data_IF_482772422086
#
_entry.id   IF_482772422086
#
_cell.length_a   1.000
_cell.length_b   1.000
_cell.length_c   1.000
_cell.angle_alpha   90.00
_cell.angle_beta   90.00
_cell.angle_gamma   90.00
#
_symmetry.space_group_name_H-M   'P 1'
#
loop_
_entity.id
_entity.type
_entity.pdbx_description
1 polymer ?
#
# COMPACT_ATOMS: atom_id res chain seq x y z
N UNK A 1 13.58 -17.56 18.00
CA UNK A 1 13.76 -17.13 19.04
C UNK A 1 12.64 -18.04 20.33
N UNK A 2 13.15 -19.41 21.16
CA UNK A 2 12.23 -19.56 22.35
C UNK A 2 11.84 -20.60 21.35
N UNK A 3 12.24 -21.31 20.18
CA UNK A 3 10.99 -21.91 19.18
C UNK A 3 10.01 -21.75 18.47
N UNK A 4 10.12 -20.09 18.48
CA UNK A 4 8.91 -19.44 17.60
C UNK A 4 9.64 -18.30 16.71
N UNK A 5 9.27 -18.29 15.44
CA UNK A 5 9.88 -17.03 14.74
C UNK A 5 9.38 -15.36 15.41
N UNK A 6 10.91 -14.60 15.31
CA UNK A 6 10.79 -13.46 15.57
C UNK A 6 10.49 -12.73 14.48
N UNK A 7 10.44 -11.75 15.04
CA UNK A 7 9.80 -10.64 14.08
C UNK A 7 10.71 -9.91 12.78
N UNK A 8 10.12 -10.08 11.90
CA UNK A 8 10.60 -9.55 11.28
C UNK A 8 11.09 -8.52 10.81
N UNK A 9 9.87 -7.63 11.27
CA UNK A 9 10.23 -5.95 11.13
C UNK A 9 11.71 -5.65 11.98
N UNK A 10 11.80 -6.68 13.10
CA UNK A 10 13.14 -6.30 13.60
C UNK A 10 14.48 -6.76 13.24
N UNK A 11 13.79 -7.57 12.52
CA UNK A 11 15.36 -8.46 12.30
C UNK A 11 15.81 -7.57 10.86
N UNK A 12 14.93 -7.34 9.71
CA UNK A 12 15.34 -6.38 9.10
C UNK A 12 15.90 -5.00 9.34
N UNK A 13 15.33 -4.31 10.13
CA UNK A 13 15.90 -3.15 11.03
C UNK A 13 17.68 -3.35 11.42
N UNK A 14 17.66 -4.37 12.37
CA UNK A 14 18.81 -4.63 13.43
C UNK A 14 19.85 -5.03 12.01
N UNK A 15 19.67 -5.97 10.56
CA UNK A 15 20.77 -6.47 9.95
C UNK A 15 21.23 -5.00 9.43
N UNK A 16 20.29 -4.55 8.62
CA UNK A 16 20.22 -3.28 8.15
C UNK A 16 21.13 -2.22 9.06
N UNK A 17 20.85 -1.83 10.47
CA UNK A 17 21.68 -1.13 11.07
C UNK A 17 22.83 -1.29 11.12
N UNK A 18 22.88 -2.76 11.80
CA UNK A 18 23.96 -3.22 12.69
C UNK A 18 25.14 -3.31 11.40
N UNK A 19 24.92 -3.62 9.88
CA UNK A 19 25.98 -3.78 9.05
C UNK A 19 26.57 -2.66 8.72
N UNK A 20 25.47 -1.38 8.47
CA UNK A 20 25.68 -0.22 7.65
C UNK A 20 25.45 1.60 8.22
N UNK A 21 24.87 1.39 9.32
CA UNK A 21 24.99 2.39 10.21
C UNK A 21 26.35 3.32 10.41
N UNK A 22 27.52 2.88 10.98
CA UNK A 22 28.69 3.11 10.75
C UNK A 22 28.94 3.88 9.76
N UNK A 23 28.81 3.44 8.20
CA UNK A 23 29.49 3.70 7.29
C UNK A 23 28.74 4.40 6.58
N UNK A 24 26.95 4.56 7.03
CA UNK A 24 26.50 5.54 6.08
C UNK A 24 26.29 6.96 6.98
N UNK A 25 27.19 6.64 8.32
CA UNK A 25 27.37 7.98 9.02
C UNK A 25 28.90 8.84 8.35
N UNK A 26 29.70 8.04 8.59
CA UNK A 26 31.14 8.30 7.76
C UNK A 26 30.90 9.09 6.27
N UNK A 27 30.14 8.78 5.80
CA UNK A 27 30.01 9.13 4.18
C UNK A 27 28.80 10.66 3.82
N UNK A 28 28.21 10.85 4.96
CA UNK A 28 28.09 11.86 5.17
C UNK A 28 25.93 11.69 5.17
N UNK A 29 25.82 10.39 5.33
CA UNK A 29 24.55 9.95 5.10
C UNK A 29 23.74 9.71 6.74
N UNK A 30 23.03 8.70 6.68
CA UNK A 30 22.70 8.18 8.32
C UNK A 30 21.79 6.94 7.71
N UNK A 31 21.66 5.96 9.00
CA UNK A 31 20.38 5.16 8.94
C UNK A 31 18.68 5.29 8.60
N UNK A 32 18.57 5.15 7.22
CA UNK A 32 17.14 5.75 7.31
C UNK A 32 16.44 4.39 7.05
N UNK A 33 15.00 4.46 7.41
CA UNK A 33 13.53 3.77 7.19
C UNK A 33 12.70 4.15 7.04
N UNK A 34 12.03 3.20 6.28
CA UNK A 34 10.44 3.57 5.93
C UNK A 34 9.43 2.50 6.90
N UNK A 35 8.53 2.93 7.74
CA UNK A 35 7.87 2.06 8.37
C UNK A 35 6.45 2.27 8.12
N UNK A 36 6.26 0.82 7.44
CA UNK A 36 4.79 0.73 6.89
C UNK A 36 3.47 0.55 7.83
N UNK A 37 2.30 0.68 7.85
CA UNK A 37 1.00 -0.23 7.81
C UNK A 37 0.84 -0.17 9.32
N UNK A 38 1.58 1.16 10.23
CA UNK A 38 1.09 1.49 11.62
C UNK A 38 -0.28 2.09 11.55
N UNK A 39 -0.62 1.23 12.87
CA UNK A 39 -2.75 1.60 13.16
C UNK A 39 -2.66 2.69 14.20
N UNK A 40 -1.17 2.52 15.32
CA UNK A 40 -1.48 3.53 16.33
C UNK A 40 0.17 4.11 16.63
N UNK A 41 -0.46 5.32 17.44
CA UNK A 41 0.85 6.25 17.83
C UNK A 41 1.81 4.76 18.97
N UNK A 42 1.30 4.08 19.63
CA UNK A 42 1.59 3.05 20.53
C UNK A 42 3.01 2.38 19.53
N UNK A 43 2.78 1.82 18.36
CA UNK A 43 3.27 1.25 17.49
C UNK A 43 4.82 1.98 16.96
N UNK A 44 4.60 3.52 17.22
CA UNK A 44 5.71 4.28 16.63
C UNK A 44 6.49 4.70 18.10
N UNK A 45 5.83 4.64 19.19
CA UNK A 45 6.52 4.66 20.82
C UNK A 45 7.64 2.94 20.69
N UNK A 46 6.90 2.16 19.96
CA UNK A 46 7.56 1.03 20.00
C UNK A 46 8.85 0.87 19.01
N UNK A 47 8.64 1.68 17.74
CA UNK A 47 9.71 1.93 17.11
C UNK A 47 10.43 2.95 17.58
N UNK A 48 10.15 3.72 18.11
CA UNK A 48 11.61 4.96 18.83
C UNK A 48 12.28 4.07 20.21
N UNK A 49 11.86 3.29 20.85
CA UNK A 49 12.42 2.53 21.83
C UNK A 49 13.29 1.12 21.17
N UNK A 50 12.68 0.78 19.97
CA UNK A 50 13.89 -0.10 19.43
C UNK A 50 14.77 0.82 18.65
N UNK A 51 15.00 2.08 18.06
CA UNK A 51 15.94 2.97 17.36
C UNK A 51 16.58 3.32 18.61
N UNK A 52 16.43 3.67 19.91
CA UNK A 52 17.26 3.86 21.12
C UNK A 52 17.58 2.67 21.39
N UNK A 53 17.48 1.47 21.74
CA UNK A 53 18.29 0.42 21.71
C UNK A 53 19.47 0.28 21.39
N UNK A 54 19.05 1.01 19.93
CA UNK A 54 19.87 -0.33 18.56
C UNK A 54 21.15 1.09 19.09
N UNK A 55 20.68 2.29 18.93
CA UNK A 55 21.44 3.15 19.11
C UNK A 55 22.79 3.20 20.33
N UNK A 56 21.93 2.72 21.29
CA UNK A 56 22.58 2.52 22.87
C UNK A 56 23.94 1.26 22.57
N UNK A 57 23.29 0.33 21.75
CA UNK A 57 24.23 -1.14 21.87
C UNK A 57 25.10 -0.58 20.44
N UNK A 58 25.06 0.65 19.91
CA UNK A 58 26.35 0.39 18.72
C UNK A 58 27.16 2.20 19.09
N UNK A 59 26.15 2.85 20.43
CA UNK A 59 26.96 3.82 20.96
C UNK A 59 26.72 5.01 19.64
N UNK A 60 25.96 5.22 19.36
CA UNK A 60 25.62 5.94 18.21
C UNK A 60 24.79 7.16 18.58
N UNK A 61 24.76 8.26 18.95
CA UNK A 61 23.92 9.51 19.39
C UNK A 61 22.84 9.62 19.25
N UNK A 62 21.75 9.57 19.80
CA UNK A 62 20.24 10.19 19.69
C UNK A 62 20.31 10.46 18.62
N UNK A 63 18.66 10.20 17.91
CA UNK A 63 18.36 11.38 16.52
C UNK A 63 19.47 11.04 15.44
N UNK A 64 19.94 9.67 15.59
CA UNK A 64 20.62 9.55 14.32
C UNK A 64 20.11 8.71 13.21
N UNK A 65 19.03 7.97 13.81
CA UNK A 65 18.18 7.02 13.14
C UNK A 65 16.80 7.78 12.63
N UNK A 66 16.94 7.69 11.19
CA UNK A 66 16.10 8.43 10.64
C UNK A 66 14.43 7.65 10.57
N UNK A 67 13.23 8.21 9.95
CA UNK A 67 12.06 7.13 10.04
C UNK A 67 11.02 8.18 9.45
N UNK A 68 10.85 7.61 8.13
CA UNK A 68 9.48 8.28 7.43
C UNK A 68 8.56 6.78 7.26
N UNK A 69 7.25 7.84 8.20
CA UNK A 69 6.29 6.93 8.83
C UNK A 69 5.02 6.72 7.29
N UNK A 70 4.57 5.63 6.58
CA UNK A 70 3.27 5.62 5.79
C UNK A 70 2.70 5.64 6.75
N UNK A 71 1.20 6.54 6.78
CA UNK A 71 0.03 6.67 6.91
C UNK A 71 -0.80 6.15 6.20
N UNK A 72 -0.69 5.08 5.90
CA UNK A 72 -1.43 3.83 4.92
C UNK A 72 -2.64 2.89 5.75
N UNK A 73 -2.79 3.45 6.32
CA UNK A 73 -3.74 2.33 7.59
C UNK A 73 -4.84 3.73 8.12
N UNK A 74 -6.08 3.47 7.86
CA UNK A 74 -7.25 4.66 8.43
C UNK A 74 -7.21 5.02 9.49
N UNK A 75 -6.82 4.19 10.90
CA UNK A 75 -6.62 4.19 11.76
C UNK A 75 -5.47 4.81 12.26
N UNK A 76 -4.25 5.28 12.06
CA UNK A 76 -3.03 6.25 11.50
C UNK A 76 -3.86 7.50 11.51
N UNK A 77 -4.57 7.69 10.50
CA UNK A 77 -5.04 8.58 9.95
C UNK A 77 -5.73 9.66 10.98
N UNK A 78 -5.89 9.44 12.01
CA UNK A 78 -6.67 9.86 13.36
C UNK A 78 -5.55 10.11 14.07
N UNK A 79 -4.50 9.69 14.06
CA UNK A 79 -3.21 9.89 15.26
C UNK A 79 -1.96 10.19 14.54
N UNK A 80 -1.96 11.32 13.79
CA UNK A 80 -0.63 11.16 12.58
C UNK A 80 0.23 12.31 13.68
N UNK A 81 -0.49 13.41 14.23
CA UNK A 81 0.16 14.14 15.39
C UNK A 81 0.84 13.08 16.52
N UNK A 82 0.47 12.42 17.29
CA UNK A 82 0.78 11.49 18.40
C UNK A 82 1.91 10.72 17.96
N UNK A 83 1.86 9.81 16.59
CA UNK A 83 2.80 9.21 15.76
C UNK A 83 3.91 9.85 15.52
N UNK A 84 3.83 11.72 15.22
CA UNK A 84 5.06 11.99 15.01
C UNK A 84 5.65 12.57 16.27
N UNK A 85 4.91 12.59 17.23
CA UNK A 85 5.22 13.21 18.71
C UNK A 85 6.10 11.65 19.38
N UNK A 86 5.88 10.27 19.59
CA UNK A 86 6.27 9.76 19.69
C UNK A 86 7.24 9.35 19.35
N UNK A 87 7.90 9.53 17.76
CA UNK A 87 8.68 9.61 17.05
C UNK A 87 9.81 10.62 16.67
N UNK A 88 9.11 11.70 17.67
CA UNK A 88 9.94 13.30 17.26
C UNK A 88 11.48 13.30 17.41
N UNK A 89 12.42 12.48 18.07
CA UNK A 89 13.36 12.65 18.01
C UNK A 89 13.87 12.08 16.60
N UNK A 90 13.26 10.90 15.73
CA UNK A 90 14.01 10.21 14.83
C UNK A 90 12.97 10.62 13.56
N UNK A 91 11.41 11.29 13.47
CA UNK A 91 10.71 11.07 12.82
C UNK A 91 11.90 11.98 11.32
N UNK A 92 11.34 11.44 10.39
CA UNK A 92 11.74 12.68 8.65
C UNK A 92 10.13 12.50 8.21
N UNK A 93 9.23 12.33 8.60
CA UNK A 93 8.26 13.02 7.71
C UNK A 93 6.85 11.59 7.64
N UNK A 94 6.12 11.95 7.03
CA UNK A 94 5.01 11.06 6.95
C UNK A 94 4.69 10.67 5.26
N UNK A 95 4.31 9.75 4.70
CA UNK A 95 4.05 9.58 3.59
C UNK A 95 2.00 9.02 3.38
N UNK A 96 1.66 9.87 2.13
CA UNK A 96 0.29 9.38 1.83
C UNK A 96 0.69 8.01 1.02
N UNK A 97 -0.53 6.75 0.92
CA UNK A 97 -0.54 5.67 0.34
C UNK A 97 -2.42 5.54 -0.02
N UNK A 98 -2.25 5.19 -1.31
CA UNK A 98 -3.47 4.35 -1.80
C UNK A 98 -4.22 3.16 -1.35
N UNK A 99 -3.22 2.45 -2.02
CA UNK A 99 -4.00 0.92 -2.24
C UNK A 99 -4.25 0.28 -0.10
N UNK A 100 -2.96 0.35 0.39
CA UNK A 100 -2.99 -0.26 1.63
C UNK A 100 -4.10 1.34 2.44
N UNK A 101 -4.50 1.90 2.26
CA UNK A 101 -4.97 3.19 3.00
C UNK A 101 -6.56 2.88 2.76
N UNK A 102 -6.75 2.63 1.45
CA UNK A 102 -8.02 1.81 1.05
C UNK A 102 -8.54 0.54 1.76
N UNK A 103 -7.45 -0.26 1.31
CA UNK A 103 -7.59 -1.61 1.48
C UNK A 103 -7.66 -1.78 3.15
N UNK A 104 -6.94 -0.70 4.41
CA UNK A 104 -7.37 -0.28 5.55
C UNK A 104 -8.73 -0.37 5.52
N UNK A 105 -9.08 0.76 5.37
CA UNK A 105 -10.62 1.37 5.58
C UNK A 105 -11.83 0.35 5.17
N UNK A 106 -11.34 -0.51 4.14
CA UNK A 106 -12.14 -1.85 3.88
C UNK A 106 -11.80 -2.25 4.93
N UNK A 107 -11.08 -3.16 5.21
CA UNK A 107 -10.89 -4.19 6.44
C UNK A 107 -11.01 -3.55 7.97
N UNK A 108 -11.23 -2.51 7.99
CA UNK A 108 -11.76 -1.96 9.91
C UNK A 108 -13.14 -2.12 9.84
N UNK A 109 -13.68 -1.27 8.55
CA UNK A 109 -15.01 -1.03 8.16
C UNK A 109 -15.68 -2.01 7.48
N UNK A 110 -15.39 -2.91 7.67
CA UNK A 110 -16.01 -3.99 6.73
C UNK A 110 -17.48 -4.98 7.25
N UNK A 111 -17.33 -4.27 8.39
CA UNK A 111 -18.68 -4.61 9.27
C UNK A 111 -20.07 -4.06 8.51
N UNK A 112 -19.81 -2.68 8.33
CA UNK A 112 -20.45 -1.91 8.27
C UNK A 112 -20.91 -0.90 6.69
N UNK A 113 -22.01 -1.91 6.38
CA UNK A 113 -22.80 -1.37 5.12
C UNK A 113 -22.83 -0.35 3.99
N UNK A 114 -22.51 0.61 5.23
CA UNK A 114 -22.62 2.47 4.50
C UNK A 114 -21.29 2.72 4.32
N UNK A 115 -20.47 1.97 4.62
CA UNK A 115 -18.89 2.28 4.50
C UNK A 115 -18.46 1.39 2.86
N UNK A 116 -19.32 0.20 2.71
CA UNK A 116 -19.00 -0.08 0.76
C UNK A 116 -18.23 0.84 -0.16
N UNK A 117 -17.34 0.47 -0.48
CA UNK A 117 -16.69 0.69 -1.90
C UNK A 117 -16.96 1.06 -3.20
N UNK A 118 -17.04 1.63 -4.62
CA UNK A 118 -16.72 1.36 -5.10
C UNK A 118 -15.87 0.83 -5.82
N UNK A 119 -15.59 0.58 -7.42
CA UNK A 119 -14.76 -0.37 -7.77
C UNK A 119 -13.47 0.47 -7.57
N UNK A 120 -12.41 -0.03 -7.33
CA UNK A 120 -10.93 1.13 -6.71
C UNK A 120 -10.18 1.46 -7.30
N UNK A 121 -10.66 2.01 -8.68
CA UNK A 121 -10.15 2.84 -10.10
C UNK A 121 -11.54 4.26 -9.62
N UNK A 122 -12.62 4.33 -9.69
CA UNK A 122 -13.13 5.27 -9.33
C UNK A 122 -12.50 5.57 -7.73
N UNK A 123 -12.33 5.14 -6.57
CA UNK A 123 -12.07 5.71 -5.40
C UNK A 123 -10.60 6.46 -5.41
N UNK A 124 -10.37 7.68 -6.89
CA UNK A 124 -9.08 8.34 -6.61
C UNK A 124 -8.73 9.29 -5.29
N UNK A 125 -7.38 9.55 -5.28
CA UNK A 125 -7.10 10.69 -4.21
C UNK A 125 -8.03 12.19 -4.50
N UNK A 126 -8.61 12.45 -5.01
CA UNK A 126 -9.46 13.63 -5.27
C UNK A 126 -11.10 12.91 -4.54
N UNK A 127 -11.17 11.90 -4.03
CA UNK A 127 -12.59 11.07 -3.57
C UNK A 127 -12.38 11.86 -1.88
N UNK A 128 -13.69 12.69 -1.06
CA UNK A 128 -13.54 13.36 -0.13
C UNK A 128 -12.74 12.86 0.99
N UNK A 129 -12.74 11.36 0.94
CA UNK A 129 -11.93 10.96 2.41
C UNK A 129 -10.53 10.82 1.95
N UNK A 130 -9.86 11.06 0.93
CA UNK A 130 -8.57 10.38 0.47
C UNK A 130 -8.38 12.22 0.50
N UNK A 131 -8.92 12.71 -0.34
CA UNK A 131 -8.74 14.21 -0.05
C UNK A 131 -8.68 15.08 1.25
N UNK A 132 -9.10 14.46 2.23
CA UNK A 132 -9.42 15.15 3.56
C UNK A 132 -8.13 14.21 4.32
N UNK A 133 -7.62 13.16 4.13
CA UNK A 133 -6.68 12.28 4.57
C UNK A 133 -5.33 13.15 4.15
N UNK A 134 -5.07 13.31 2.89
CA UNK A 134 -4.00 14.16 2.17
C UNK A 134 -3.90 15.80 2.72
N UNK A 135 -4.68 16.90 3.06
CA UNK A 135 -4.79 17.98 3.52
C UNK A 135 -4.64 17.84 4.57
N UNK A 136 -5.28 16.49 5.86
CA UNK A 136 -4.75 16.91 7.21
C UNK A 136 -3.33 16.42 7.19
N UNK A 137 -3.33 15.96 6.02
CA UNK A 137 -1.63 15.02 6.68
C UNK A 137 -0.48 16.05 5.91
N UNK A 138 -0.41 16.74 5.03
CA UNK A 138 -0.07 17.85 4.77
C UNK A 138 -0.09 18.79 6.47
N UNK A 139 -0.89 19.56 6.17
CA UNK A 139 -1.25 20.33 7.71
C UNK A 139 -0.27 19.71 9.10
N UNK A 140 -0.64 18.27 9.19
CA UNK A 140 0.35 17.95 10.45
C UNK A 140 1.76 17.67 10.35
N UNK A 141 2.44 17.00 9.60
CA UNK A 141 3.47 17.28 8.93
C UNK A 141 4.18 18.63 9.35
N UNK A 142 4.13 19.49 8.45
CA UNK A 142 4.29 21.15 8.19
C UNK A 142 3.67 21.84 9.74
N UNK A 143 3.02 21.56 10.34
CA UNK A 143 2.93 22.33 11.52
C UNK A 143 3.98 21.69 12.47
N UNK A 144 4.51 20.42 12.48
CA UNK A 144 5.70 19.46 13.16
C UNK A 144 6.92 19.31 12.58
N UNK A 145 6.85 20.34 11.14
CA UNK A 145 8.25 20.94 10.57
C UNK A 145 8.86 19.66 10.27
N UNK A 146 8.34 18.61 9.50
CA UNK A 146 8.41 17.09 9.13
C UNK A 146 8.53 17.31 7.71
N UNK A 147 8.24 15.96 6.90
CA UNK A 147 8.31 15.95 5.63
C UNK A 147 6.64 15.49 5.17
N UNK A 148 6.04 15.62 4.20
CA UNK A 148 4.86 15.21 3.98
C UNK A 148 4.92 14.77 2.25
N UNK A 149 5.15 13.24 2.36
CA UNK A 149 5.41 13.09 1.02
C UNK A 149 4.18 12.17 0.07
N UNK A 150 4.04 13.06 -0.70
CA UNK A 150 2.82 12.26 -1.80
C UNK A 150 3.23 10.54 -2.15
N UNK A 151 2.00 10.23 -3.51
CA UNK A 151 1.84 8.87 -3.60
C UNK A 151 2.58 8.06 -4.70
N UNK A 152 2.39 6.94 -5.06
CA UNK A 152 3.14 6.31 -5.85
C UNK A 152 2.35 6.55 -7.05
N UNK A 153 3.11 6.54 -7.98
CA UNK A 153 2.73 6.56 -9.91
C UNK A 153 3.71 5.20 -10.22
N UNK A 154 3.13 4.47 -10.40
CA UNK A 154 3.18 2.87 -10.84
C UNK A 154 3.28 2.54 -12.08
N UNK A 155 3.16 3.48 -12.82
CA UNK A 155 3.16 3.12 -14.47
C UNK A 155 4.58 2.55 -15.07
N UNK A 156 4.19 1.38 -16.13
CA UNK A 156 5.57 1.29 -16.63
C UNK A 156 5.08 1.79 -17.70
N UNK A 157 6.16 2.92 -18.59
CA UNK A 157 6.06 3.19 -20.04
C UNK A 157 5.51 1.98 -21.09
N UNK A 158 4.40 2.44 -21.85
CA UNK A 158 3.91 1.31 -22.71
C UNK A 158 4.84 1.62 -24.09
N UNK A 159 5.75 0.90 -24.44
CA UNK A 159 6.64 0.90 -25.71
C UNK A 159 6.09 0.77 -27.40
N UNK A 160 5.36 -0.02 -26.86
CA UNK A 160 4.47 -0.67 -28.35
C UNK A 160 2.97 -0.05 -28.59
N UNK A 161 2.39 1.24 -27.55
CA UNK A 161 1.30 1.62 -28.35
C UNK A 161 1.52 3.41 -27.74
N UNK A 162 1.85 4.46 -28.31
CA UNK A 162 2.43 5.42 -28.15
C UNK A 162 1.48 6.45 -27.74
N UNK A 163 0.17 5.86 -28.06
CA UNK A 163 -0.88 6.63 -27.74
C UNK A 163 -1.54 6.47 -26.91
N UNK A 164 -1.51 5.47 -25.69
CA UNK A 164 -1.98 4.69 -24.86
C UNK A 164 -0.81 5.34 -23.58
N UNK A 165 0.66 5.07 -24.17
CA UNK A 165 1.64 5.78 -23.11
C UNK A 165 1.25 7.39 -23.00
N UNK A 166 0.93 7.76 -23.73
CA UNK A 166 1.03 9.42 -23.54
C UNK A 166 -0.24 9.65 -22.46
N UNK A 167 -1.13 8.90 -22.86
CA UNK A 167 -2.43 9.09 -21.82
C UNK A 167 -1.72 8.49 -20.61
N UNK A 168 -1.36 7.98 -20.35
CA UNK A 168 -0.61 7.21 -19.18
C UNK A 168 0.04 8.54 -18.12
N UNK A 169 1.33 8.61 -19.21
CA UNK A 169 1.94 10.04 -18.89
C UNK A 169 1.39 10.78 -18.50
N UNK A 170 0.57 11.79 -19.17
CA UNK A 170 -0.26 12.80 -18.88
C UNK A 170 -1.25 12.31 -17.58
N UNK A 171 -1.79 11.71 -17.27
CA UNK A 171 -2.28 11.14 -15.61
C UNK A 171 -1.19 10.98 -14.75
N UNK A 172 -0.18 10.67 -15.02
CA UNK A 172 1.44 10.80 -13.79
C UNK A 172 1.63 12.39 -13.77
N UNK A 173 1.33 12.88 -14.85
CA UNK A 173 1.63 14.58 -14.57
C UNK A 173 0.79 15.16 -13.34
N UNK A 174 -0.75 15.09 -14.38
CA UNK A 174 -1.57 15.20 -13.43
C UNK A 174 -1.42 15.23 -12.01
N UNK A 175 -1.38 14.09 -11.59
CA UNK A 175 -1.45 13.67 -10.20
C UNK A 175 0.03 14.04 -9.93
N UNK A 176 1.02 13.96 -10.00
CA UNK A 176 2.47 15.19 -9.50
C UNK A 176 2.16 16.42 -9.16
N UNK A 177 1.22 16.99 -10.76
CA UNK A 177 1.35 18.27 -10.30
C UNK A 177 0.08 19.08 -9.18
N UNK A 178 -1.12 17.93 -8.75
CA UNK A 178 -2.32 17.73 -7.65
C UNK A 178 -1.48 17.90 -6.36
N UNK A 179 -0.40 16.87 -6.37
CA UNK A 179 0.76 16.69 -5.41
C UNK A 179 1.07 17.53 -4.87
N UNK A 180 2.60 18.24 -5.50
CA UNK A 180 3.14 19.56 -5.36
C UNK A 180 2.16 20.49 -5.49
N UNK A 181 1.06 21.17 -5.88
CA UNK A 181 0.04 21.92 -5.53
C UNK A 181 -0.32 21.95 -3.81
N UNK A 182 -0.85 20.78 -3.60
CA UNK A 182 -1.22 20.90 -2.38
C UNK A 182 -0.59 21.14 -1.05
N UNK A 183 0.52 21.27 -1.52
CA UNK A 183 1.58 21.18 -0.55
C UNK A 183 2.59 20.20 0.25
N UNK A 184 2.56 18.49 -0.90
CA UNK A 184 3.78 18.00 -0.47
C UNK A 184 5.20 18.48 -0.56
N UNK A 185 6.08 18.14 0.09
CA UNK A 185 7.10 17.92 -0.15
C UNK A 185 8.51 17.27 -1.25
N UNK A 186 7.06 16.15 -1.88
CA UNK A 186 8.32 14.85 -2.66
C UNK A 186 7.25 14.18 -3.28
N UNK A 187 7.39 12.84 -3.72
CA UNK A 187 6.13 12.01 -4.50
C UNK A 187 7.14 10.98 -4.62
N UNK A 188 6.39 9.53 -4.71
CA UNK A 188 6.86 8.64 -5.53
C UNK A 188 6.28 7.77 -6.51
N UNK A 189 7.35 6.83 -7.36
CA UNK A 189 7.42 6.52 -8.85
C UNK A 189 8.00 5.47 -8.70
N UNK A 190 7.37 3.72 -9.49
CA UNK A 190 7.81 2.77 -9.27
C UNK A 190 9.02 2.72 -10.54
N UNK A 191 8.89 3.22 -11.55
CA UNK A 191 9.70 2.94 -12.83
C UNK A 191 10.89 4.28 -12.83
N UNK A 192 12.24 4.40 -13.05
CA UNK A 192 13.11 4.94 -13.38
C UNK A 192 12.55 5.92 -14.48
N UNK A 193 12.20 5.70 -15.86
CA UNK A 193 11.52 6.48 -16.91
C UNK A 193 10.57 7.72 -16.49
N UNK A 194 10.03 7.44 -15.11
CA UNK A 194 9.06 8.62 -14.64
C UNK A 194 9.82 9.33 -13.70
N UNK A 195 11.02 9.57 -13.01
CA UNK A 195 11.64 10.03 -12.55
C UNK A 195 11.65 11.67 -13.19
N UNK A 196 12.20 11.56 -14.53
CA UNK A 196 11.97 12.65 -14.73
C UNK A 196 11.05 13.99 -15.45
N UNK A 197 10.09 13.50 -15.75
CA UNK A 197 7.99 13.58 -15.64
C UNK A 197 8.26 14.34 -13.97
N UNK A 198 8.18 13.41 -12.77
CA UNK A 198 8.05 13.54 -11.43
C UNK A 198 8.94 15.04 -11.12
N UNK A 199 10.41 15.03 -11.75
CA UNK A 199 11.29 15.65 -10.96
C UNK A 199 11.06 17.40 -11.75
N UNK A 200 10.80 16.81 -12.99
CA UNK A 200 10.33 18.26 -13.55
C UNK A 200 9.29 18.79 -13.15
N UNK A 201 8.13 18.50 -12.78
CA UNK A 201 6.65 18.75 -12.23
C UNK A 201 6.76 19.61 -10.63
N UNK A 202 7.75 18.70 -10.06
CA UNK A 202 8.39 19.38 -8.50
C UNK A 202 9.15 20.71 -8.81
N UNK A 203 10.00 20.76 -9.60
CA UNK A 203 11.10 21.64 -9.92
C UNK A 203 10.44 22.83 -10.86
N UNK A 204 9.50 22.63 -11.45
CA UNK A 204 8.39 24.04 -11.41
C UNK A 204 7.72 24.39 -10.84
N UNK A 205 6.96 23.86 -9.83
CA UNK A 205 6.16 24.12 -8.75
C UNK A 205 6.54 24.21 -7.47
N UNK A 206 7.76 23.61 -7.17
CA UNK A 206 8.45 23.70 -6.09
C UNK A 206 9.73 24.36 -5.70
N UNK A 207 10.17 25.56 -6.14
CA UNK A 207 11.59 26.63 -5.94
C UNK A 207 12.38 26.48 -5.04
N UNK A 208 11.74 26.07 -3.72
CA UNK A 208 12.69 25.67 -2.18
C UNK A 208 12.97 24.03 -2.38
N UNK A 209 13.74 24.07 -1.56
CA UNK A 209 14.18 22.37 -1.40
C UNK A 209 12.69 21.36 -1.04
N UNK A 210 11.58 21.90 -0.07
CA UNK A 210 10.78 21.45 0.59
C UNK A 210 9.55 22.75 0.92
N UNK A 211 8.24 22.25 0.87
CA UNK A 211 7.62 23.47 1.28
C UNK A 211 6.35 23.03 2.68
N UNK A 212 7.91 22.83 3.79
CA UNK A 212 7.43 22.56 5.53
C UNK A 212 7.09 23.74 5.11
N UNK A 213 7.42 24.99 4.88
CA UNK A 213 7.04 26.58 5.22
C UNK A 213 5.37 26.62 5.16
N UNK A 214 5.03 26.01 4.00
CA UNK A 214 3.32 26.17 4.13
C UNK A 214 2.93 25.53 5.03
N UNK A 215 2.60 25.88 5.83
CA UNK A 215 1.83 25.39 7.09
C UNK A 215 0.30 25.20 7.02
N UNK A 216 -0.37 25.25 5.91
CA UNK A 216 -2.07 24.77 5.86
C UNK A 216 -2.81 24.90 7.06
N UNK A 217 -2.39 26.51 7.59
CA UNK A 217 -3.42 26.59 8.55
C UNK A 217 -5.10 26.73 8.63
N UNK A 218 -5.01 27.27 7.18
CA UNK A 218 -6.74 26.96 6.34
C UNK A 218 -7.49 26.06 6.51
N UNK A 219 -6.69 24.54 6.62
CA UNK A 219 -7.66 23.52 6.95
C UNK A 219 -8.12 23.07 7.78
N UNK A 220 -8.98 22.82 7.91
CA UNK A 220 -9.72 21.70 8.59
C UNK A 220 -10.16 20.61 8.43
N UNK A 221 -10.10 19.23 8.98
CA UNK A 221 -10.61 18.30 8.81
C UNK A 221 -11.10 17.57 9.76
N UNK A 222 -12.06 17.25 9.74
CA UNK A 222 -12.92 16.61 11.22
C UNK A 222 -12.95 14.73 10.41
N UNK A 223 -13.27 14.05 12.16
CA UNK A 223 -13.41 12.73 11.85
C UNK A 223 -14.07 11.51 10.55
N UNK A 224 -15.43 13.01 10.41
CA UNK A 224 -16.26 12.32 9.35
C UNK A 224 -16.05 12.65 8.15
N UNK A 225 -15.14 13.86 7.49
CA UNK A 225 -14.04 13.92 6.98
C UNK A 225 -13.37 12.43 6.25
N UNK A 226 -13.00 12.31 7.04
CA UNK A 226 -11.69 10.93 7.01
C UNK A 226 -12.29 9.77 6.91
N UNK A 227 -14.24 9.40 6.78
CA UNK A 227 -14.87 8.82 6.52
C UNK A 227 -15.83 8.58 5.77
N UNK A 228 -16.05 9.99 5.34
CA UNK A 228 -16.86 10.63 3.69
C UNK A 228 -16.33 9.69 2.54
N UNK A 229 -16.81 8.50 2.43
CA UNK A 229 -17.04 7.54 1.44
C UNK A 229 -17.91 7.77 0.10
N UNK A 230 -18.45 9.03 -0.35
CA UNK A 230 -19.34 9.65 -1.29
C UNK A 230 -18.52 9.85 -2.52
N UNK A 231 -18.71 8.71 -2.66
CA UNK A 231 -17.41 9.14 -4.12
C UNK A 231 -18.98 9.22 -5.19
N UNK A 232 -18.67 10.30 -6.26
CA UNK A 232 -20.10 11.18 -7.01
C UNK A 232 -19.32 9.78 -8.22
N UNK A 233 -20.48 9.34 -8.61
CA UNK A 233 -20.28 8.67 -10.27
C UNK A 233 -19.69 7.42 -9.87
N UNK A 234 -19.46 6.57 -8.69
CA UNK A 234 -18.57 5.63 -8.56
C UNK A 234 -19.17 4.04 -8.41
N UNK A 235 -19.24 3.52 -9.18
CA UNK A 235 -19.96 2.50 -9.72
C UNK A 235 -19.13 1.17 -8.88
N UNK A 236 -19.92 -0.02 -8.78
CA UNK A 236 -19.52 -1.69 -9.22
C UNK A 236 -19.50 -2.11 -10.37
N UNK A 237 -18.95 -2.86 -10.95
CA UNK A 237 -18.98 -3.12 -12.28
C UNK A 237 -18.49 -4.59 -12.35
N UNK A 238 -19.41 -5.75 -13.18
CA UNK A 238 -18.66 -6.52 -13.76
C UNK A 238 -17.12 -6.68 -13.96
N UNK A 239 -16.67 -5.91 -14.70
CA UNK A 239 -15.45 -5.23 -15.73
C UNK A 239 -14.64 -5.39 -13.80
N UNK A 240 -15.34 -4.38 -12.89
CA UNK A 240 -14.18 -4.17 -12.16
C UNK A 240 -14.08 -5.14 -11.05
N UNK A 241 -15.31 -6.42 -10.82
CA UNK A 241 -14.75 -7.63 -10.59
C UNK A 241 -13.81 -8.27 -11.25
N UNK A 242 -13.91 -8.61 -12.31
CA UNK A 242 -13.09 -9.36 -13.13
C UNK A 242 -11.58 -9.03 -12.66
N UNK A 243 -11.72 -7.62 -13.20
CA UNK A 243 -10.23 -7.49 -12.81
C UNK A 243 -9.60 -7.49 -11.38
N UNK A 244 -9.96 -7.09 -10.52
CA UNK A 244 -9.77 -7.50 -9.00
C UNK A 244 -9.57 -9.42 -9.11
N UNK A 245 -10.34 -9.80 -9.37
CA UNK A 245 -10.10 -10.98 -9.69
C UNK A 245 -8.47 -11.66 -10.23
N UNK A 246 -8.71 -11.22 -11.76
CA UNK A 246 -7.46 -11.24 -12.17
C UNK A 246 -5.98 -10.57 -11.63
N UNK A 247 -6.08 -9.11 -11.23
CA UNK A 247 -4.95 -8.71 -10.55
C UNK A 247 -4.71 -9.77 -9.52
N UNK A 248 -5.84 -10.04 -8.80
CA UNK A 248 -5.59 -10.69 -7.16
C UNK A 248 -4.59 -12.05 -7.39
N UNK A 249 -5.57 -13.28 -8.54
CA UNK A 249 -4.67 -14.11 -9.15
C UNK A 249 -3.32 -14.00 -9.69
N UNK A 250 -3.28 -13.16 -10.41
CA UNK A 250 -1.94 -13.10 -11.11
C UNK A 250 -0.55 -12.40 -10.26
N UNK A 251 -0.73 -11.56 -8.98
CA UNK A 251 -0.13 -11.00 -7.83
C UNK A 251 0.08 -12.37 -6.84
N UNK A 252 -1.00 -13.12 -6.57
CA UNK A 252 -0.76 -13.96 -5.63
C UNK A 252 0.13 -15.11 -5.90
N UNK A 253 -0.41 -15.40 -7.22
CA UNK A 253 0.82 -16.71 -8.30
C UNK A 253 2.15 -16.10 -8.03
N UNK A 254 2.90 -14.76 -8.56
CA UNK A 254 4.06 -14.22 -8.40
C UNK A 254 4.13 -14.33 -7.66
N UNK A 255 3.95 -13.87 -6.44
CA UNK A 255 4.31 -13.70 -4.53
C UNK A 255 4.83 -15.48 -4.65
N UNK A 256 3.79 -17.03 -4.67
CA UNK A 256 4.14 -17.87 -4.10
C UNK A 256 5.32 -18.43 -4.88
N UNK A 257 5.89 -17.80 -5.60
CA UNK A 257 6.90 -17.92 -6.93
C UNK A 257 7.96 -17.40 -6.28
N UNK A 258 8.05 -16.48 -4.99
CA UNK A 258 9.10 -15.87 -4.65
C UNK A 258 9.31 -14.58 -5.19
N UNK A 259 8.27 -13.65 -6.12
CA UNK A 259 8.00 -12.19 -7.32
C UNK A 259 7.24 -11.79 -6.47
N UNK A 260 7.56 -10.29 -5.31
CA UNK A 260 7.16 -9.63 -4.69
C UNK A 260 6.30 -8.50 -5.66
N UNK A 261 7.36 -7.87 -6.56
CA UNK A 261 6.69 -6.81 -7.26
C UNK A 261 6.76 -7.18 -8.78
N UNK A 262 5.66 -7.00 -9.50
CA UNK A 262 4.89 -7.70 -10.45
C UNK A 262 4.19 -6.68 -11.41
N UNK A 263 4.79 -6.80 -12.59
CA UNK A 263 4.43 -5.99 -13.71
C UNK A 263 2.70 -6.78 -14.47
N UNK A 264 1.88 -6.09 -14.03
CA UNK A 264 0.31 -6.78 -14.28
C UNK A 264 -0.31 -5.55 -14.67
N UNK A 265 -0.88 -5.57 -15.95
CA UNK A 265 -1.24 -4.64 -17.18
C UNK A 265 -0.86 -3.10 -17.24
N UNK A 266 0.01 -3.11 -17.47
CA UNK A 266 1.44 -1.89 -17.76
C UNK A 266 1.32 -1.23 -16.36
N UNK A 267 1.31 -1.81 -14.99
CA UNK A 267 1.77 -1.51 -13.74
C UNK A 267 2.46 -2.30 -12.87
N UNK A 268 3.43 -1.69 -11.84
CA UNK A 268 4.04 -2.20 -11.29
C UNK A 268 3.66 -2.33 -9.59
N UNK A 269 3.24 -3.31 -10.14
CA UNK A 269 1.98 -4.02 -8.54
C UNK A 269 3.14 -4.32 -7.68
N UNK A 270 2.50 -3.76 -6.53
CA UNK A 270 3.07 -4.73 -5.34
C UNK A 270 1.68 -5.58 -4.28
N UNK A 271 2.04 -5.86 -3.22
CA UNK A 271 1.03 -6.61 -1.92
C UNK A 271 -0.10 -6.02 -1.86
N UNK A 272 -0.37 -4.41 -2.17
CA UNK A 272 -1.01 -3.57 -1.50
C UNK A 272 -2.67 -3.68 -2.83
N UNK A 273 -1.90 -3.96 -4.20
CA UNK A 273 -2.52 -4.04 -4.70
C UNK A 273 -3.72 -5.46 -4.99
N UNK A 274 -3.17 -6.41 -4.70
CA UNK A 274 -3.98 -7.41 -4.28
C UNK A 274 -4.82 -7.74 -2.96
N UNK A 275 -4.31 -7.02 -1.95
CA UNK A 275 -5.24 -7.19 -0.63
C UNK A 275 -6.13 -5.82 -0.97
N UNK A 276 -6.32 -5.05 -1.64
CA UNK A 276 -7.73 -4.20 -2.17
C UNK A 276 -8.46 -4.96 -3.20
N UNK A 277 -7.55 -5.56 -3.73
CA UNK A 277 -8.66 -6.61 -4.91
C UNK A 277 -9.50 -7.43 -4.05
N UNK A 278 -8.56 -8.27 -3.07
CA UNK A 278 -9.52 -9.27 -2.64
C UNK A 278 -10.59 -8.77 -1.60
N UNK A 279 -10.14 -7.76 -1.18
CA UNK A 279 -11.24 -7.20 0.11
C UNK A 279 -12.68 -6.23 -0.58
N UNK A 280 -12.48 -5.93 -1.69
CA UNK A 280 -13.51 -5.14 -2.65
C UNK A 280 -14.28 -6.08 -2.44
N UNK A 281 -13.82 -7.74 -3.33
CA UNK A 281 -14.44 -8.42 -3.65
C UNK A 281 -15.17 -9.27 -2.41
N UNK A 282 -14.47 -9.46 -1.18
CA UNK A 282 -15.29 -9.50 -0.17
C UNK A 282 -16.49 -8.96 0.75
N UNK A 283 -16.07 -7.91 0.26
CA UNK A 283 -16.99 -6.65 0.95
C UNK A 283 -17.93 -6.81 -0.01
N UNK A 284 -17.82 -6.65 -1.45
CA UNK A 284 -19.28 -6.74 -2.17
C UNK A 284 -20.16 -8.14 -2.13
N UNK A 285 -19.60 -9.12 -1.53
CA UNK A 285 -20.15 -10.55 -1.24
C UNK A 285 -20.54 -10.32 0.13
N UNK A 286 -20.00 -9.84 1.00
CA UNK A 286 -20.24 -9.62 2.17
C UNK A 286 -21.53 -9.02 2.23
N UNK A 287 -22.26 -7.70 1.47
CA UNK A 287 -23.00 -7.07 1.77
C UNK A 287 -23.95 -7.24 0.92
N UNK A 288 -23.78 -8.23 0.06
CA UNK A 288 -24.33 -8.64 -1.25
C UNK A 288 -24.77 -7.47 -2.77
N UNK A 289 -24.02 -6.36 -2.51
CA UNK A 289 -24.37 -5.21 -3.45
C UNK A 289 -24.31 -5.94 -4.83
N UNK A 290 -25.37 -4.54 -5.08
CA UNK A 290 -25.55 -4.45 -7.06
C UNK A 290 -24.26 -3.97 -7.86
N UNK A 291 -24.39 -4.24 -9.01
CA UNK A 291 -23.38 -4.36 -9.62
C UNK A 291 -24.13 -3.13 -10.31
N UNK A 292 -23.39 -2.05 -11.22
CA UNK A 292 -24.06 -1.50 -11.99
C UNK A 292 -24.70 -1.60 -13.52
N UNK A 293 -24.61 -3.08 -13.74
CA UNK A 293 -25.55 -4.02 -14.70
C UNK A 293 -26.73 -4.47 -13.92
N UNK A 294 -26.73 -4.85 -12.42
CA UNK A 294 -28.42 -4.89 -11.22
C UNK A 294 -27.95 -6.27 -11.24
N UNK A 295 -26.99 -6.68 -11.53
CA UNK A 295 -26.12 -8.45 -10.58
C UNK A 295 -25.72 -8.44 -9.33
N UNK A 296 -26.50 -9.21 -8.21
CA UNK A 296 -26.12 -9.24 -7.05
C UNK A 296 -24.90 -10.13 -6.83
N UNK A 297 -24.05 -9.10 -6.24
CA UNK A 297 -22.93 -10.09 -5.73
C UNK A 297 -22.63 -10.96 -4.64
N UNK A 298 -22.08 -12.23 -5.30
CA UNK A 298 -22.32 -13.06 -3.96
C UNK A 298 -21.11 -14.18 -4.17
N UNK A 299 -21.26 -15.05 -3.01
CA UNK A 299 -20.05 -16.31 -2.97
C UNK A 299 -20.04 -16.63 -4.12
N UNK A 300 -21.16 -17.32 -4.57
CA UNK A 300 -21.46 -18.53 -5.83
C UNK A 300 -20.84 -17.70 -6.61
N UNK A 301 -21.18 -16.74 -6.88
CA UNK A 301 -21.35 -15.97 -8.74
C UNK A 301 -19.28 -15.41 -8.35
N UNK A 302 -18.81 -15.17 -7.53
CA UNK A 302 -17.22 -14.87 -7.49
C UNK A 302 -16.39 -15.97 -7.48
N UNK A 303 -17.07 -17.31 -7.35
CA UNK A 303 -16.19 -18.25 -7.24
C UNK A 303 -16.56 -19.17 -8.87
N UNK A 304 -17.65 -18.68 -9.06
CA UNK A 304 -17.88 -19.03 -10.46
C UNK A 304 -17.02 -17.90 -11.77
N UNK A 305 -16.60 -16.36 -11.27
CA UNK A 305 -16.04 -15.70 -11.84
C UNK A 305 -14.39 -16.08 -11.97
N UNK A 306 -13.89 -16.32 -10.75
CA UNK A 306 -12.80 -16.86 -9.92
C UNK A 306 -12.21 -18.50 -10.99
N UNK A 307 -13.15 -19.09 -11.49
CA UNK A 307 -13.30 -20.20 -11.78
C UNK A 307 -12.99 -20.07 -13.53
N UNK A 308 -13.49 -19.16 -14.14
CA UNK A 308 -13.66 -18.59 -15.57
C UNK A 308 -12.17 -18.02 -15.74
N UNK A 309 -11.87 -16.86 -15.20
CA UNK A 309 -10.66 -16.32 -15.11
C UNK A 309 -9.23 -17.37 -15.06
N UNK A 310 -9.17 -18.57 -14.15
CA UNK A 310 -8.28 -19.06 -14.33
C UNK A 310 -8.49 -20.26 -15.59
N UNK A 311 -9.44 -20.58 -15.55
CA UNK A 311 -9.43 -21.35 -16.99
C UNK A 311 -9.30 -20.85 -18.29
N UNK A 312 -9.46 -19.42 -18.17
CA UNK A 312 -8.71 -18.43 -19.55
C UNK A 312 -7.17 -18.42 -19.48
N UNK A 313 -6.72 -18.20 -18.50
CA UNK A 313 -5.28 -18.18 -18.08
C UNK A 313 -4.99 -19.69 -18.03
N UNK A 314 -5.07 -20.81 -17.98
CA UNK A 314 -5.13 -21.72 -17.98
C UNK A 314 -5.01 -22.15 -20.01
N UNK A 315 -5.84 -21.58 -20.67
CA UNK A 315 -5.53 -21.76 -22.47
C UNK A 315 -4.91 -21.21 -22.60
N UNK A 316 -5.04 -19.86 -22.38
CA UNK A 316 -3.52 -18.68 -22.86
C UNK A 316 -2.32 -19.22 -22.40
N UNK A 317 -1.83 -19.61 -21.76
CA UNK A 317 -0.24 -20.40 -21.25
C UNK A 317 -0.32 -21.68 -21.77
N UNK A 318 -1.39 -22.48 -21.82
CA UNK A 318 -0.86 -24.26 -22.65
C UNK A 318 -0.24 -24.88 -21.52
N UNK A 319 0.52 -25.25 -22.36
CA UNK A 319 1.64 -26.40 -21.83
C UNK A 319 2.80 -25.60 -20.36
N UNK A 320 2.78 -24.29 -20.87
CA UNK A 320 3.70 -23.08 -19.30
C UNK A 320 2.93 -23.27 -18.11
N UNK A 321 1.55 -23.38 -18.29
CA UNK A 321 0.29 -23.40 -16.92
C UNK A 321 1.20 -24.20 -15.94
N UNK A 322 1.34 -25.44 -16.28
CA UNK A 322 2.50 -26.45 -14.75
C UNK A 322 3.66 -25.35 -14.31
N UNK A 323 4.16 -24.78 -15.07
CA UNK A 323 5.75 -24.08 -14.11
C UNK A 323 4.43 -22.69 -13.22
N UNK A 324 3.36 -22.87 -13.55
CA UNK A 324 3.16 -21.50 -12.60
C UNK A 324 2.50 -22.23 -11.80
N UNK A 325 1.64 -21.15 -10.21
CA UNK A 325 1.32 -21.62 -9.17
C UNK A 325 -0.12 -21.40 -8.87
N UNK A 326 -0.88 -21.07 -10.36
CA UNK A 326 -2.29 -20.77 -10.14
C UNK A 326 -3.27 -21.27 -9.93
N UNK A 327 -3.36 -22.77 -9.80
CA UNK A 327 -4.07 -23.70 -8.56
C UNK A 327 -3.94 -23.29 -7.43
N UNK A 328 -2.84 -23.41 -6.97
CA UNK A 328 -2.80 -22.77 -5.64
C UNK A 328 -3.33 -21.34 -5.06
N UNK A 329 -2.46 -20.26 -5.78
CA UNK A 329 -3.45 -18.99 -5.59
C UNK A 329 -4.96 -18.90 -6.18
N UNK A 330 -5.64 -19.26 -7.18
CA UNK A 330 -6.89 -19.81 -7.23
C UNK A 330 -7.31 -20.16 -5.65
N UNK A 331 -6.74 -21.74 -5.10
CA UNK A 331 -7.37 -21.89 -4.01
C UNK A 331 -7.49 -20.78 -2.40
N UNK A 332 -6.56 -20.61 -2.34
CA UNK A 332 -6.20 -19.21 -1.50
C UNK A 332 -7.29 -17.59 -1.60
N UNK A 333 -7.34 -17.45 -2.78
CA UNK A 333 -8.04 -16.70 -3.54
C UNK A 333 -9.59 -16.92 -3.26
N UNK A 334 -10.47 -17.79 -3.34
CA UNK A 334 -11.58 -18.53 -3.10
C UNK A 334 -11.50 -18.39 -1.70
N UNK A 335 -11.17 -18.99 -0.91
CA UNK A 335 -11.45 -18.41 0.82
C UNK A 335 -11.51 -16.88 0.86
N UNK A 336 -11.13 -16.27 0.35
CA UNK A 336 -10.67 -14.52 0.86
C UNK A 336 -12.12 -13.76 -0.14
N UNK A 337 -12.16 -14.97 -1.09
CA UNK A 337 -13.41 -13.38 -1.67
C UNK A 337 -15.12 -14.47 -1.27
N UNK A 338 -15.43 -14.71 0.07
CA UNK A 338 -16.41 -15.24 -0.03
C UNK A 338 -17.40 -14.72 1.07
N UNK A 339 -17.45 -13.28 1.58
CA UNK A 339 -17.73 -12.68 2.02
C UNK A 339 -17.90 -12.88 3.74
N UNK A 340 -18.02 -13.69 4.42
CA UNK A 340 -17.68 -14.56 5.36
C UNK A 340 -16.46 -14.01 6.44
N UNK A 341 -16.61 -14.21 7.98
CA UNK A 341 -16.05 -13.21 8.53
C UNK A 341 -14.33 -14.49 8.83
N UNK A 342 -14.95 -15.39 9.22
CA UNK A 342 -13.86 -16.68 9.38
C UNK A 342 -12.83 -17.20 8.42
N UNK A 343 -13.19 -16.38 7.26
CA UNK A 343 -12.27 -16.37 6.20
C UNK A 343 -10.74 -15.74 5.86
N UNK A 344 -11.28 -14.24 6.18
CA UNK A 344 -11.12 -13.41 5.62
C UNK A 344 -9.89 -13.00 6.40
N UNK A 345 -8.41 -13.18 6.14
CA UNK A 345 -7.27 -12.85 6.28
C UNK A 345 -6.97 -11.59 6.74
N UNK A 346 -6.34 -11.26 8.04
CA UNK A 346 -5.92 -9.50 7.96
C UNK A 346 -4.88 -9.02 6.80
N UNK A 347 -3.77 -9.81 6.52
CA UNK A 347 -3.02 -9.71 5.79
C UNK A 347 -3.26 -11.17 4.65
N UNK A 348 -3.14 -11.25 3.15
CA UNK A 348 -2.88 -11.87 2.18
C UNK A 348 -1.47 -12.60 2.23
N UNK A 349 -0.15 -11.75 2.91
CA UNK A 349 0.79 -12.43 3.13
C UNK A 349 0.80 -13.29 4.32
N UNK A 350 0.09 -12.88 5.46
CA UNK A 350 0.15 -14.25 6.50
C UNK A 350 -0.14 -15.48 6.19
N UNK A 351 -1.43 -15.38 5.26
CA UNK A 351 -1.95 -16.44 4.62
C UNK A 351 -1.03 -17.02 4.01
N UNK A 352 -0.02 -16.92 3.32
CA UNK A 352 0.84 -17.29 1.80
C UNK A 352 2.15 -17.51 2.61
N UNK A 353 2.63 -17.08 3.79
CA UNK A 353 3.81 -16.70 3.91
C UNK A 353 4.99 -18.18 4.37
N UNK A 354 4.05 -19.45 4.54
CA UNK A 354 4.58 -20.66 4.67
C UNK A 354 5.45 -21.27 3.57
N UNK A 355 3.69 -21.04 2.31
CA UNK A 355 4.54 -21.68 1.25
C UNK A 355 5.60 -21.06 0.19
N UNK A 356 6.13 -20.42 1.01
CA UNK A 356 7.76 -19.78 0.75
C UNK A 356 9.00 -19.74 1.78
N UNK A 357 8.28 -20.03 2.75
CA UNK A 357 9.35 -20.03 3.99
C UNK A 357 9.25 -21.60 4.99
N UNK A 358 8.53 -22.44 4.09
CA UNK A 358 9.13 -23.97 4.49
C UNK A 358 10.17 -24.31 3.53
N UNK A 359 11.40 -24.22 4.77
CA UNK A 359 12.71 -24.87 4.44
C UNK A 359 12.10 -26.65 4.42
N UNK A 360 12.56 -27.29 3.44
CA UNK A 360 12.34 -28.78 3.17
C UNK A 360 12.32 -29.64 4.14
N UNK A 361 11.38 -29.87 5.14
CA UNK A 361 11.56 -31.07 6.07
C UNK A 361 12.93 -31.84 5.68
N UNK A 362 14.04 -31.66 6.57
CA UNK A 362 15.33 -32.34 6.37
C UNK A 362 14.77 -33.54 7.19
N UNK A 363 14.21 -34.90 6.70
CA UNK A 363 13.94 -35.57 7.60
C UNK A 363 14.93 -35.89 8.80
N UNK A 364 14.98 -35.86 10.09
CA UNK A 364 15.90 -36.06 10.99
C UNK A 364 16.44 -37.71 10.50
N UNK A 365 17.50 -37.30 9.86
CA UNK A 365 18.23 -38.99 9.98
C UNK A 365 19.11 -38.81 11.15
N UNK A 366 18.23 -39.62 12.03
CA UNK A 366 19.00 -40.14 13.15
C UNK A 366 18.71 -41.58 12.78
#
# INVERSE_FOLDING_TARGET
>A
IDGQPCSASIFDFALYFFHNARKSIEIGAGPYFYLPKMESHLEARLWNDVFNAAQDILSIPRGTIRGTVLIETILASFEMDEIIYELRDHSSGLNCGRWDYIFSFIKKLRQHQKFVLPDRSDVTMTSPFMDAYVRLLIKTCHKRGVHAMGGMAANIPIKNNPQANEAAMQKVRNDKLREVKAGHDGTWVAHPDLVKIATGIFNEHMATPNQIHIRRDDVEVSAADLLNNNIEGGKITETGIRNNISVGLAYTEAWLRGLGCVPIHNLMEDAATAEISRSQLWQWAKHQVKTAEGKQVTQQWLQQLLNEETDSLKKQLGNKYASYKYDLAKKYMAGQVSGKNEDYADFLTTLIYDEITTLPSTKSRL
#
